data_IF_216455415074
#
_entry.id   IF_216455415074
#
_cell.length_a   1.000
_cell.length_b   1.000
_cell.length_c   1.000
_cell.angle_alpha   90.00
_cell.angle_beta   90.00
_cell.angle_gamma   90.00
#
_symmetry.space_group_name_H-M   'P 1'
#
loop_
_entity.id
_entity.type
_entity.pdbx_description
1 polymer ?
#
# COMPACT_ATOMS: atom_id res chain seq x y z
N UNK A 1 -5.06 -39.47 -0.37
CA UNK A 1 -4.69 -37.72 -0.73
C UNK A 1 -6.36 -37.81 -1.70
N UNK A 2 -6.82 -36.48 -1.96
CA UNK A 2 -7.93 -36.67 -2.87
C UNK A 2 -7.18 -35.35 -4.57
N UNK A 3 -7.07 -35.72 -5.49
CA UNK A 3 -6.86 -34.63 -6.53
C UNK A 3 -7.64 -33.88 -6.30
N UNK A 4 -7.86 -32.35 -5.98
CA UNK A 4 -9.00 -31.51 -6.07
C UNK A 4 -8.52 -30.51 -6.82
N UNK A 5 -9.33 -29.75 -8.01
CA UNK A 5 -9.48 -28.53 -8.60
C UNK A 5 -10.50 -27.88 -8.07
N UNK A 6 -9.41 -26.30 -7.88
CA UNK A 6 -10.80 -25.09 -7.00
C UNK A 6 -10.43 -24.02 -8.12
N UNK A 7 -11.67 -23.22 -8.43
CA UNK A 7 -11.18 -22.11 -9.10
C UNK A 7 -11.69 -20.82 -8.16
N UNK A 8 -10.91 -19.31 -8.39
CA UNK A 8 -10.68 -18.65 -8.26
C UNK A 8 -12.51 -17.57 -8.14
N UNK A 9 -12.70 -17.04 -7.60
CA UNK A 9 -14.77 -16.40 -8.06
C UNK A 9 -14.50 -15.72 -9.39
N UNK A 10 -13.54 -15.19 -9.91
CA UNK A 10 -13.18 -14.06 -11.30
C UNK A 10 -13.18 -15.73 -12.48
N UNK A 11 -12.61 -16.96 -12.08
CA UNK A 11 -12.79 -17.72 -12.74
C UNK A 11 -13.76 -18.64 -12.73
N UNK A 12 -14.66 -18.47 -11.72
CA UNK A 12 -15.99 -19.54 -11.52
C UNK A 12 -17.42 -18.77 -12.45
N UNK A 13 -16.73 -17.20 -11.96
CA UNK A 13 -18.34 -16.42 -13.03
C UNK A 13 -18.06 -16.04 -14.30
N UNK A 14 -16.61 -16.05 -14.94
CA UNK A 14 -16.71 -16.55 -16.29
C UNK A 14 -17.62 -17.80 -17.11
N UNK A 15 -17.16 -18.57 -15.90
CA UNK A 15 -17.30 -20.10 -16.31
C UNK A 15 -18.88 -20.48 -16.12
N UNK A 16 -19.83 -19.23 -15.38
CA UNK A 16 -21.32 -19.47 -15.08
C UNK A 16 -22.12 -19.29 -16.52
N UNK A 17 -22.82 -19.81 -16.22
CA UNK A 17 -24.28 -19.69 -17.55
C UNK A 17 -25.57 -19.33 -16.68
N UNK A 18 -25.74 -17.64 -17.62
CA UNK A 18 -25.14 -16.84 -17.80
C UNK A 18 -24.32 -16.36 -17.58
N UNK A 19 -22.87 -16.04 -17.71
CA UNK A 19 -21.64 -15.37 -17.89
C UNK A 19 -21.73 -14.59 -15.97
N UNK A 20 -21.26 -14.37 -15.19
CA UNK A 20 -21.43 -13.29 -14.04
C UNK A 20 -19.81 -12.27 -14.40
N UNK A 21 -20.35 -10.77 -14.41
CA UNK A 21 -19.14 -10.05 -14.69
C UNK A 21 -18.56 -10.15 -13.31
N UNK A 22 -17.08 -10.15 -13.49
CA UNK A 22 -16.29 -9.87 -11.91
C UNK A 22 -15.55 -7.96 -12.65
N UNK A 23 -15.09 -7.27 -10.84
CA UNK A 23 -14.96 -6.55 -10.90
C UNK A 23 -13.47 -6.56 -12.05
N UNK A 24 -13.49 -5.21 -13.56
CA UNK A 24 -12.61 -5.84 -13.95
C UNK A 24 -11.16 -5.60 -14.02
N UNK A 25 -10.52 -4.59 -12.82
CA UNK A 25 -9.53 -4.73 -12.05
C UNK A 25 -9.02 -6.16 -11.40
N UNK A 26 -10.01 -6.92 -11.62
CA UNK A 26 -8.93 -8.11 -11.00
C UNK A 26 -8.78 -9.07 -11.99
N UNK A 27 -9.52 -9.05 -13.29
CA UNK A 27 -8.92 -9.70 -14.57
C UNK A 27 -9.00 -9.26 -16.27
N UNK A 28 -8.80 -7.67 -16.30
CA UNK A 28 -8.22 -6.86 -17.02
C UNK A 28 -7.90 -5.86 -16.85
N UNK A 29 -7.57 -5.07 -15.63
CA UNK A 29 -7.21 -4.05 -15.44
C UNK A 29 -5.19 -3.35 -15.86
N UNK A 30 -5.17 -2.31 -16.23
CA UNK A 30 -3.84 -2.11 -16.68
C UNK A 30 -3.49 -1.32 -15.11
N UNK A 31 -1.89 -2.05 -14.96
CA UNK A 31 -1.09 -1.79 -13.91
C UNK A 31 -0.53 -0.17 -14.25
N UNK A 32 -1.31 0.73 -13.34
CA UNK A 32 -0.46 1.98 -13.20
C UNK A 32 0.13 2.50 -12.33
N UNK A 33 1.47 3.49 -11.92
CA UNK A 33 2.69 3.34 -10.82
C UNK A 33 2.37 4.78 -10.87
N UNK A 34 2.57 5.14 -9.32
CA UNK A 34 3.11 6.20 -8.61
C UNK A 34 3.93 6.03 -7.96
N UNK A 35 4.99 7.11 -8.21
CA UNK A 35 6.15 6.90 -7.42
C UNK A 35 6.60 8.54 -6.68
N UNK A 36 7.15 8.03 -5.63
CA UNK A 36 7.42 9.57 -4.51
C UNK A 36 8.91 9.23 -3.81
N UNK A 37 9.38 10.64 -3.06
CA UNK A 37 10.07 10.17 -2.23
C UNK A 37 10.13 11.32 -1.37
N UNK A 38 10.91 11.07 -0.45
CA UNK A 38 11.15 12.76 0.60
C UNK A 38 12.45 12.25 0.97
N UNK A 39 12.90 13.64 1.68
CA UNK A 39 14.34 13.41 2.39
C UNK A 39 14.01 13.13 3.98
N UNK A 40 14.47 12.23 4.53
CA UNK A 40 14.51 12.18 6.26
C UNK A 40 15.65 13.06 6.27
N UNK A 41 15.33 13.37 7.75
CA UNK A 41 16.29 14.07 8.09
C UNK A 41 16.85 13.62 10.00
N UNK A 42 17.24 13.50 9.87
CA UNK A 42 18.22 12.84 11.41
C UNK A 42 17.46 13.46 12.53
N UNK A 43 17.17 12.74 13.28
CA UNK A 43 16.15 13.67 14.72
C UNK A 43 14.62 13.79 14.55
N UNK A 44 14.50 13.37 13.19
CA UNK A 44 13.04 12.72 13.06
C UNK A 44 12.73 11.82 13.69
N UNK A 45 11.36 12.53 14.59
CA UNK A 45 10.68 11.49 15.89
C UNK A 45 9.35 11.16 15.51
N UNK A 46 9.64 9.91 16.63
CA UNK A 46 8.45 9.10 15.91
C UNK A 46 7.08 9.67 16.04
N UNK A 47 6.64 9.04 14.99
CA UNK A 47 4.97 9.93 14.21
C UNK A 47 5.15 10.84 13.01
N UNK A 48 6.18 11.46 12.61
CA UNK A 48 6.72 12.15 11.82
C UNK A 48 6.36 11.10 10.40
N UNK A 49 5.50 12.22 9.62
CA UNK A 49 4.84 11.68 8.07
C UNK A 49 5.29 12.25 7.04
N UNK A 50 5.39 10.82 6.05
CA UNK A 50 6.58 10.91 4.87
C UNK A 50 5.56 10.49 3.89
N UNK A 51 5.00 11.39 2.97
CA UNK A 51 3.46 11.42 2.12
C UNK A 51 4.27 10.49 0.75
N UNK A 52 4.17 9.77 0.39
CA UNK A 52 5.01 8.94 -0.68
C UNK A 52 4.21 9.10 -2.51
N UNK A 53 2.86 8.74 -2.11
CA UNK A 53 2.31 8.60 -3.25
C UNK A 53 0.81 8.90 -3.15
N UNK A 54 -0.19 9.37 -3.95
CA UNK A 54 -1.67 9.61 -3.75
C UNK A 54 -2.21 8.43 -4.49
N UNK A 55 -3.09 8.33 -4.16
CA UNK A 55 -3.81 6.74 -5.11
C UNK A 55 -5.42 7.16 -5.07
N UNK A 56 -6.16 6.93 -6.21
CA UNK A 56 -7.66 6.98 -6.20
C UNK A 56 -8.28 6.27 -4.65
N UNK A 57 -9.33 6.10 -3.81
CA UNK A 57 -9.46 5.89 -2.80
C UNK A 57 -10.39 4.33 -2.85
N UNK A 58 -10.48 4.27 -4.62
CA UNK A 58 -11.10 2.91 -4.88
C UNK A 58 -9.90 1.92 -5.41
N UNK A 59 -8.43 2.67 -6.17
CA UNK A 59 -7.65 1.82 -6.46
C UNK A 59 -7.66 0.29 -5.49
N UNK A 60 -6.47 -0.95 -6.36
CA UNK A 60 -5.98 -1.71 -5.65
C UNK A 60 -4.99 -1.77 -6.18
N UNK A 61 -4.19 -2.07 -4.67
CA UNK A 61 -2.91 -2.12 -4.52
C UNK A 61 -2.37 -3.45 -5.23
N UNK A 62 -1.15 -3.50 -5.70
CA UNK A 62 -1.07 -4.34 -6.13
C UNK A 62 0.67 -4.80 -5.81
N UNK A 63 1.63 -3.87 -5.55
CA UNK A 63 2.99 -3.73 -5.23
C UNK A 63 2.89 -2.37 -4.88
N UNK A 64 3.79 -2.64 -2.89
CA UNK A 64 4.57 -1.36 -2.59
C UNK A 64 6.09 -1.73 -2.65
N UNK A 65 6.76 -0.86 -3.69
CA UNK A 65 8.25 -1.27 -3.41
C UNK A 65 8.70 -0.21 -3.17
N UNK A 66 9.37 -0.48 -1.79
CA UNK A 66 10.26 0.43 -0.60
C UNK A 66 11.66 0.60 -0.80
N UNK A 67 11.91 1.65 -1.32
CA UNK A 67 13.48 2.64 -1.48
C UNK A 67 13.78 3.01 -0.66
N UNK A 68 15.15 3.35 0.35
CA UNK A 68 15.68 3.54 1.04
C UNK A 68 17.08 3.93 1.34
N UNK A 69 18.55 5.30 1.33
CA UNK A 69 19.70 4.85 2.48
C UNK A 69 19.09 4.41 3.35
N UNK A 70 20.95 4.02 3.92
CA UNK A 70 20.57 3.59 5.41
C UNK A 70 20.20 4.80 5.90
N UNK A 71 18.80 4.73 6.87
CA UNK A 71 18.37 6.02 7.20
C UNK A 71 18.91 5.26 9.18
N UNK A 72 20.06 4.98 9.50
CA UNK A 72 20.89 4.69 10.51
C UNK A 72 20.37 3.96 11.66
N UNK A 73 20.66 3.25 12.93
CA UNK A 73 20.62 1.92 13.55
C UNK A 73 19.39 2.30 14.50
N UNK A 74 18.80 1.50 14.18
CA UNK A 74 17.53 1.21 14.52
C UNK A 74 16.14 1.95 14.64
N UNK A 75 16.33 2.69 13.34
CA UNK A 75 15.35 3.64 12.01
C UNK A 75 14.54 2.42 11.60
N UNK A 76 13.23 3.31 12.09
CA UNK A 76 11.78 1.76 10.97
C UNK A 76 11.02 3.19 10.98
N UNK A 77 10.07 2.52 9.88
CA UNK A 77 8.75 2.93 9.62
C UNK A 77 7.63 2.69 9.74
N UNK A 78 6.09 2.71 9.94
CA UNK A 78 5.42 2.07 9.39
C UNK A 78 5.00 1.94 7.69
N UNK A 79 4.43 1.66 7.19
CA UNK A 79 3.30 1.77 5.74
C UNK A 79 2.35 1.71 5.79
N UNK A 80 1.25 2.84 5.78
CA UNK A 80 0.21 2.98 6.00
C UNK A 80 -0.75 4.17 4.76
N UNK A 81 -1.58 3.76 5.06
CA UNK A 81 -2.81 4.32 4.31
C UNK A 81 -3.50 5.53 5.37
N UNK A 82 -3.72 6.93 4.34
CA UNK A 82 -3.91 7.76 5.51
C UNK A 82 -4.97 9.04 4.19
N UNK A 83 -5.69 9.69 5.20
CA UNK A 83 -6.58 10.64 3.79
C UNK A 83 -5.73 11.41 3.44
N UNK A 84 -6.15 11.86 2.51
CA UNK A 84 -5.25 13.03 1.93
C UNK A 84 -4.83 14.34 2.23
N UNK A 85 -3.60 15.13 2.37
CA UNK A 85 -3.33 16.21 3.01
C UNK A 85 -4.28 16.96 3.09
N UNK A 86 -5.20 17.03 1.89
CA UNK A 86 -6.45 18.51 1.70
C UNK A 86 -7.30 18.21 2.44
N UNK A 87 -7.53 16.71 2.81
CA UNK A 87 -8.83 16.28 4.22
C UNK A 87 -7.95 16.34 5.49
N UNK A 88 -7.05 16.67 5.39
CA UNK A 88 -6.33 16.66 6.75
C UNK A 88 -5.64 15.73 7.23
N UNK A 89 -4.88 14.67 6.40
CA UNK A 89 -4.13 13.80 6.84
C UNK A 89 -4.08 12.87 7.77
N UNK A 90 -5.03 12.68 8.38
CA UNK A 90 -5.35 11.96 9.41
C UNK A 90 -4.96 9.68 9.58
N UNK A 91 -4.79 9.50 9.65
CA UNK A 91 -4.45 7.97 9.37
C UNK A 91 -5.63 7.42 9.61
N UNK A 92 -6.02 6.19 8.53
CA UNK A 92 -6.81 5.46 7.90
C UNK A 92 -6.53 4.01 8.67
N UNK A 93 -5.58 3.61 8.48
CA UNK A 93 -4.44 2.62 8.44
C UNK A 93 -3.28 2.76 8.62
N UNK A 94 -2.59 2.59 9.63
CA UNK A 94 -0.92 3.25 9.98
C UNK A 94 -0.11 2.27 9.79
N UNK A 95 -0.30 1.38 9.46
CA UNK A 95 0.53 -0.30 8.94
C UNK A 95 -0.28 -1.08 8.72
N UNK A 96 -0.75 -0.44 7.69
CA UNK A 96 -1.54 -1.57 6.55
C UNK A 96 -0.80 -2.44 5.80
N UNK A 97 0.57 -2.08 5.76
CA UNK A 97 1.70 -3.29 4.34
C UNK A 97 2.71 -3.58 5.29
N UNK A 98 2.96 -2.32 6.22
CA UNK A 98 4.15 -2.51 6.89
C UNK A 98 4.19 -2.17 8.43
N UNK A 99 4.38 -3.00 9.64
CA UNK A 99 4.54 -2.41 10.82
C UNK A 99 6.11 -2.28 11.29
N UNK A 100 7.23 -1.30 11.82
CA UNK A 100 8.10 -1.43 11.54
C UNK A 100 9.20 -2.03 11.09
N UNK A 101 9.05 -1.77 9.80
CA UNK A 101 9.79 -1.77 8.42
C UNK A 101 11.24 -1.34 8.67
N UNK A 102 12.18 -2.25 8.86
CA UNK A 102 13.54 -1.69 9.30
C UNK A 102 14.03 -0.81 8.08
N UNK A 103 14.47 0.27 8.72
CA UNK A 103 15.54 1.39 7.82
C UNK A 103 16.75 1.40 8.02
N UNK A 104 17.49 0.42 8.72
CA UNK A 104 18.66 0.38 9.73
C UNK A 104 19.74 0.04 8.35
N UNK A 105 19.43 -0.16 6.78
CA UNK A 105 20.42 -0.74 5.86
C UNK A 105 19.72 -0.18 4.93
N UNK A 106 20.54 -0.11 3.59
CA UNK A 106 19.85 0.48 2.20
C UNK A 106 18.93 -0.32 1.69
N UNK A 107 17.30 -0.02 1.63
CA UNK A 107 16.44 -0.56 0.84
C UNK A 107 16.76 -0.82 -0.98
N UNK A 108 16.47 -1.28 -1.59
CA UNK A 108 16.59 -1.60 -3.31
C UNK A 108 15.45 -1.81 -3.35
N UNK A 109 14.07 -1.21 -4.32
CA UNK A 109 12.65 -1.80 -4.57
C UNK A 109 12.48 -2.97 -3.72
N UNK A 110 12.18 -3.00 -2.37
CA UNK A 110 12.19 -3.92 -1.73
C UNK A 110 10.48 -4.20 -1.36
N UNK A 111 10.55 -5.27 -1.69
CA UNK A 111 8.67 -5.57 -1.18
C UNK A 111 8.07 -5.33 -0.28
N UNK A 112 7.06 -4.33 0.15
CA UNK A 112 6.60 -3.99 1.52
C UNK A 112 5.25 -4.30 1.50
N UNK A 113 4.41 -4.98 -0.04
CA UNK A 113 3.37 -5.10 -0.47
C UNK A 113 2.48 -5.77 1.25
N UNK A 114 3.20 -6.84 1.66
CA UNK A 114 2.31 -7.43 3.00
C UNK A 114 3.57 -7.82 4.14
N UNK A 115 4.44 -6.74 4.25
CA UNK A 115 5.45 -7.29 5.35
C UNK A 115 5.21 -7.39 6.78
N UNK A 116 3.78 -6.82 7.25
CA UNK A 116 2.86 -6.61 8.02
C UNK A 116 2.07 -7.47 8.37
N UNK A 117 1.85 -8.52 7.32
CA UNK A 117 0.63 -9.41 7.12
C UNK A 117 -1.11 -9.21 7.38
N UNK A 118 -1.22 -7.49 7.54
CA UNK A 118 -1.95 -6.95 7.02
C UNK A 118 -2.75 -6.87 6.45
N UNK A 119 -2.42 -6.49 5.33
CA UNK A 119 -2.47 -6.35 3.69
C UNK A 119 -2.70 -7.97 3.03
N UNK A 120 -3.35 -8.55 3.69
CA UNK A 120 -4.11 -10.02 3.32
C UNK A 120 -4.74 -10.43 1.94
N UNK A 121 -4.44 -11.40 1.09
CA UNK A 121 -4.81 -11.60 -0.03
C UNK A 121 -6.18 -11.21 -0.56
N UNK A 122 -7.40 -11.39 0.64
CA UNK A 122 -8.78 -10.87 0.47
C UNK A 122 -8.56 -9.50 0.53
N UNK A 123 -8.11 -8.77 1.13
CA UNK A 123 -7.51 -7.10 0.92
C UNK A 123 -7.03 -6.90 -0.20
N UNK A 124 -6.19 -7.38 -1.03
CA UNK A 124 -5.77 -7.15 -2.22
C UNK A 124 -6.47 -7.25 -3.71
N UNK A 125 -7.96 -8.05 -2.88
CA UNK A 125 -9.24 -8.02 -4.03
C UNK A 125 -9.99 -6.72 -3.72
N UNK A 126 -9.55 -5.89 -2.59
CA UNK A 126 -10.71 -4.91 -2.09
C UNK A 126 -10.16 -3.47 -3.04
N UNK A 127 -11.12 -2.44 -2.81
CA UNK A 127 -10.57 -1.06 -2.97
C UNK A 127 -10.03 -0.62 -1.82
N UNK A 128 -9.28 0.16 -2.11
CA UNK A 128 -8.25 0.86 -0.68
C UNK A 128 -8.55 1.30 0.19
N UNK A 129 -9.67 1.97 0.33
CA UNK A 129 -10.46 2.76 1.31
C UNK A 129 -11.00 1.44 2.11
N UNK A 130 -11.76 0.45 1.47
CA UNK A 130 -11.87 -1.22 2.54
C UNK A 130 -11.22 -1.78 2.84
N UNK A 131 -9.43 -2.04 2.10
CA UNK A 131 -8.41 -2.58 2.99
C UNK A 131 -8.37 -1.92 3.76
N UNK A 132 -8.08 -0.53 3.77
CA UNK A 132 -7.84 0.17 5.11
C UNK A 132 -9.44 0.32 5.93
N UNK A 133 -9.81 -0.02 5.65
CA UNK A 133 -10.89 -0.44 6.98
C UNK A 133 -12.17 1.02 7.07
N UNK A 134 -12.15 1.68 6.13
CA UNK A 134 -13.12 2.23 6.01
C UNK A 134 -14.37 1.80 5.59
N UNK A 135 -15.92 2.02 5.95
CA UNK A 135 -16.93 1.70 6.40
C UNK A 135 -17.49 2.45 4.99
N UNK A 136 -17.30 3.31 4.27
CA UNK A 136 -17.65 3.47 3.15
C UNK A 136 -16.55 4.46 2.03
N UNK A 137 -16.86 4.21 0.60
CA UNK A 137 -15.72 5.15 -0.01
C UNK A 137 -15.91 6.24 0.38
N UNK A 138 -14.74 7.52 0.77
CA UNK A 138 -14.70 8.70 0.81
C UNK A 138 -14.64 9.63 -0.33
N UNK A 139 -14.52 8.65 -1.52
CA UNK A 139 -14.12 9.51 -2.73
C UNK A 139 -12.47 10.05 -2.71
N UNK A 140 -12.36 10.84 -3.76
CA UNK A 140 -10.94 11.59 -4.26
C UNK A 140 -9.93 10.03 -4.03
N UNK A 141 -8.69 10.75 -3.27
CA UNK A 141 -7.49 10.31 -3.01
C UNK A 141 -6.90 10.11 -1.43
N UNK A 142 -6.34 8.71 -1.47
CA UNK A 142 -5.75 8.28 -0.12
C UNK A 142 -4.47 8.42 -0.17
N UNK A 143 -3.80 8.46 0.64
CA UNK A 143 -2.10 8.71 0.85
C UNK A 143 -1.65 7.36 0.99
N UNK A 144 -0.28 6.87 0.11
CA UNK A 144 -0.02 6.24 1.01
C UNK A 144 1.40 6.92 2.32
N UNK A 145 1.64 6.54 2.80
CA UNK A 145 2.66 7.22 4.13
C UNK A 145 3.59 6.49 4.95
N UNK A 146 4.42 6.55 4.79
CA UNK A 146 6.15 6.19 5.61
C UNK A 146 6.02 6.73 7.21
N UNK A 147 5.13 6.44 8.21
CA UNK A 147 5.37 7.01 9.23
C UNK A 147 6.34 6.55 10.43
N UNK A 148 7.38 7.20 10.72
CA UNK A 148 8.15 7.21 11.47
C UNK A 148 7.82 6.63 12.93
N UNK A 149 8.71 4.97 13.33
CA UNK A 149 8.32 3.97 13.65
C UNK A 149 9.47 4.21 15.35
N UNK A 150 10.54 4.56 14.81
CA UNK A 150 11.80 4.65 15.27
C UNK A 150 12.33 5.80 15.03
N UNK A 151 12.67 6.47 15.78
CA UNK A 151 13.30 7.73 15.17
C UNK A 151 14.37 7.57 14.42
N UNK A 152 14.64 8.72 13.14
CA UNK A 152 15.72 8.75 12.18
C UNK A 152 16.89 9.36 12.45
N UNK A 153 18.18 8.04 12.76
CA UNK A 153 19.33 8.60 13.05
C UNK A 153 20.53 9.06 11.98
N UNK A 154 20.00 8.76 10.72
CA UNK A 154 20.57 9.88 9.73
C UNK A 154 20.04 10.15 8.70
N UNK A 155 20.10 11.24 7.69
CA UNK A 155 19.44 12.25 6.56
C UNK A 155 20.10 10.76 5.62
N UNK A 156 18.74 11.16 4.88
CA UNK A 156 18.80 10.75 3.59
C UNK A 156 17.40 10.11 2.84
N UNK A 157 17.22 9.50 1.23
CA UNK A 157 16.22 9.36 0.80
C UNK A 157 15.39 8.11 1.36
N UNK A 158 14.29 8.47 1.18
CA UNK A 158 12.92 7.23 1.53
C UNK A 158 12.10 7.55 0.59
N UNK A 159 11.78 6.63 -0.41
CA UNK A 159 10.72 6.28 -1.38
C UNK A 159 9.75 5.04 -1.48
N UNK A 160 8.94 5.40 -2.58
CA UNK A 160 8.16 3.90 -2.70
C UNK A 160 7.43 4.29 -4.21
N UNK A 161 7.81 3.28 -4.62
CA UNK A 161 7.01 2.70 -6.10
C UNK A 161 5.73 1.98 -5.82
N UNK A 162 4.44 2.82 -6.17
CA UNK A 162 3.32 1.87 -5.38
C UNK A 162 2.61 1.37 -7.02
N UNK A 163 2.51 0.31 -7.26
CA UNK A 163 1.69 -0.59 -8.50
C UNK A 163 0.35 -0.34 -7.80
N UNK A 164 -0.90 0.12 -8.58
CA UNK A 164 -2.01 0.26 -8.27
C UNK A 164 -2.70 -0.41 -10.06
N UNK A 165 -3.89 -1.14 -10.07
CA UNK A 165 -4.82 -0.92 -11.04
C UNK A 165 -6.12 -0.02 -10.24
N UNK A 166 -6.56 1.24 -10.90
CA UNK A 166 -8.11 1.34 -10.79
C UNK A 166 -8.96 1.10 -12.00
N UNK A 167 -10.33 2.07 -12.00
CA UNK A 167 -11.37 1.82 -13.07
C UNK A 167 -10.86 2.64 -14.35
N UNK A 168 -9.87 3.51 -14.36
CA UNK A 168 -9.45 4.29 -15.58
C UNK A 168 -10.29 5.26 -15.96
N UNK A 169 -10.60 6.62 -15.52
CA UNK A 169 -10.56 7.32 -16.20
C UNK A 169 -9.66 7.77 -17.43
#
# INVERSE_FOLDING_TARGET
MAVVTVKSTTITNRDAVPSIISDGRLERGSIRSSHGYVSATNGDSVNSKYILASLPSTAMVRAIYLSCANLGASSAVNLGVYRNTKDGGAAVSASLFAAAQATSAALSRADATNAGGTYTLDKQEQPLWQAAGLTADPGGTLDIVATVQAAIAATGLIGADVQYVDNGT
#
